data_IF_846724566240
#
_entry.id   IF_846724566240
#
_cell.length_a   1.000
_cell.length_b   1.000
_cell.length_c   1.000
_cell.angle_alpha   90.00
_cell.angle_beta   90.00
_cell.angle_gamma   90.00
#
_symmetry.space_group_name_H-M   'P 1'
#
loop_
_entity.id
_entity.type
_entity.pdbx_description
1 polymer ?
#
# COMPACT_ATOMS: atom_id res chain seq x y z
N UNK A 1 14.84 -22.58 12.34
CA UNK A 1 13.63 -22.07 12.10
C UNK A 1 13.25 -21.37 10.98
N UNK A 2 13.13 -21.82 9.93
CA UNK A 2 12.82 -21.01 8.06
C UNK A 2 11.40 -19.84 8.85
N UNK A 3 11.64 -18.98 9.04
CA UNK A 3 10.65 -17.84 9.26
C UNK A 3 9.38 -17.45 7.64
N UNK A 4 8.76 -18.23 7.71
CA UNK A 4 8.17 -17.88 6.35
C UNK A 4 7.58 -16.65 5.88
N UNK A 5 7.54 -15.67 6.90
CA UNK A 5 7.71 -14.45 6.36
C UNK A 5 9.03 -13.95 5.96
N UNK A 6 10.10 -14.19 5.88
CA UNK A 6 11.39 -14.42 4.76
C UNK A 6 11.21 -14.22 3.37
N UNK A 7 10.78 -15.34 3.05
CA UNK A 7 10.32 -15.26 1.59
C UNK A 7 9.63 -14.33 0.86
N UNK A 8 8.81 -13.90 1.40
CA UNK A 8 7.54 -12.79 0.94
C UNK A 8 8.31 -11.47 0.65
N UNK A 9 9.16 -11.45 1.42
CA UNK A 9 10.03 -10.24 2.48
C UNK A 9 10.84 -9.48 1.55
N UNK A 10 11.10 -10.31 0.00
CA UNK A 10 12.29 -10.25 -0.81
C UNK A 10 11.92 -10.61 -2.16
N UNK A 11 10.15 -9.98 -2.40
CA UNK A 11 9.73 -9.84 -3.67
C UNK A 11 8.92 -8.78 -4.50
N UNK A 12 10.26 -7.75 -5.22
CA UNK A 12 9.28 -7.18 -6.13
C UNK A 12 8.60 -7.49 -7.12
N UNK A 13 8.03 -7.34 -7.55
CA UNK A 13 7.31 -7.81 -8.96
C UNK A 13 7.53 -6.27 -9.87
N UNK A 14 8.84 -6.48 -11.05
CA UNK A 14 8.79 -5.39 -12.11
C UNK A 14 7.66 -5.85 -13.12
N UNK A 15 6.96 -4.24 -13.30
CA UNK A 15 6.38 -3.99 -14.24
C UNK A 15 6.49 -4.22 -15.88
N UNK A 16 5.08 -4.48 -16.46
CA UNK A 16 5.35 -4.99 -17.48
C UNK A 16 6.15 -3.95 -18.63
N UNK A 17 7.22 -4.90 -19.75
CA UNK A 17 6.04 -6.39 -20.25
C UNK A 17 6.58 -7.30 -19.48
N UNK A 18 7.07 -7.37 -18.52
CA UNK A 18 7.82 -8.48 -17.71
C UNK A 18 7.06 -8.91 -16.94
N UNK A 19 6.05 -9.78 -16.16
CA UNK A 19 5.89 -10.12 -15.14
C UNK A 19 6.57 -11.33 -14.09
N UNK A 20 7.86 -10.53 -13.95
CA UNK A 20 8.80 -11.58 -13.36
C UNK A 20 8.77 -10.84 -11.68
N UNK A 21 9.28 -11.52 -10.73
CA UNK A 21 8.91 -11.18 -9.40
C UNK A 21 10.95 -11.11 -9.30
N UNK A 22 11.38 -9.55 -8.92
CA UNK A 22 12.42 -9.70 -8.45
C UNK A 22 13.23 -9.83 -7.16
N UNK A 23 14.10 -10.45 -6.98
CA UNK A 23 14.40 -10.68 -5.16
C UNK A 23 15.31 -9.79 -4.79
N UNK A 24 15.24 -8.93 -3.78
CA UNK A 24 15.87 -7.62 -3.12
C UNK A 24 16.17 -7.93 -2.09
N UNK A 25 17.07 -7.73 -1.56
CA UNK A 25 17.72 -8.40 -0.05
C UNK A 25 18.09 -6.98 0.18
N UNK A 26 16.57 -6.55 1.62
CA UNK A 26 16.67 -4.90 1.97
C UNK A 26 17.24 -5.37 3.11
N UNK A 27 17.45 -5.94 3.61
CA UNK A 27 17.54 -6.21 5.00
C UNK A 27 19.40 -5.35 5.35
N UNK A 28 20.09 -5.42 4.49
CA UNK A 28 21.26 -4.48 4.18
C UNK A 28 21.41 -3.08 4.35
N UNK A 29 20.43 -2.46 4.11
CA UNK A 29 19.81 -0.71 3.90
C UNK A 29 20.45 -0.56 5.51
N UNK A 30 21.04 0.48 5.66
CA UNK A 30 21.45 1.42 6.80
C UNK A 30 20.31 2.34 6.83
N UNK A 31 19.44 2.35 7.94
CA UNK A 31 18.94 3.60 8.47
C UNK A 31 19.52 4.63 9.04
N UNK A 32 19.43 5.70 8.73
CA UNK A 32 19.65 7.22 9.60
C UNK A 32 18.94 7.78 10.20
N UNK A 33 17.80 7.09 10.58
CA UNK A 33 16.20 7.95 10.86
C UNK A 33 15.87 7.07 12.50
N UNK A 34 16.84 6.82 13.21
CA UNK A 34 16.63 6.25 14.68
C UNK A 34 16.48 7.79 15.34
N UNK A 35 16.52 9.14 15.38
CA UNK A 35 16.40 9.90 16.29
C UNK A 35 14.93 10.05 16.26
N UNK A 36 14.42 10.06 15.04
CA UNK A 36 12.95 10.44 14.76
C UNK A 36 12.09 8.78 14.82
N UNK A 37 12.49 7.75 15.10
CA UNK A 37 11.66 6.41 15.14
C UNK A 37 11.58 6.94 16.78
N UNK A 38 12.52 7.13 17.75
CA UNK A 38 12.40 7.42 19.31
C UNK A 38 11.86 8.78 19.18
N UNK A 39 11.70 9.44 18.80
CA UNK A 39 11.04 10.60 19.21
C UNK A 39 9.34 10.73 18.35
N UNK A 40 8.91 9.55 17.63
CA UNK A 40 7.37 9.49 17.42
C UNK A 40 7.02 8.29 18.56
N UNK A 41 8.05 7.54 18.93
CA UNK A 41 7.48 7.02 20.04
C UNK A 41 6.74 7.45 21.52
N UNK A 42 7.69 8.94 21.33
CA UNK A 42 7.67 9.62 22.79
C UNK A 42 6.54 11.05 22.59
N UNK A 43 6.38 10.71 21.00
CA UNK A 43 5.98 12.43 20.80
C UNK A 43 3.91 11.78 21.18
N UNK A 44 3.42 12.91 22.18
CA UNK A 44 1.83 12.91 22.10
C UNK A 44 1.23 13.56 20.80
N UNK A 45 0.96 12.08 19.96
CA UNK A 45 0.20 12.93 18.53
C UNK A 45 -1.34 13.33 18.83
N UNK A 46 -2.19 13.42 19.95
CA UNK A 46 -2.87 13.49 19.89
C UNK A 46 -3.40 15.13 20.31
N UNK A 47 -2.48 15.77 20.79
CA UNK A 47 -2.08 17.02 21.22
C UNK A 47 -1.37 17.89 20.37
N UNK A 48 -0.51 17.28 19.58
CA UNK A 48 0.18 17.81 18.42
C UNK A 48 -0.69 18.17 17.13
N UNK A 49 -0.76 19.56 16.44
CA UNK A 49 -0.65 20.09 15.16
C UNK A 49 0.12 19.06 13.96
N UNK A 50 -1.19 18.42 13.51
CA UNK A 50 -0.86 17.54 12.27
C UNK A 50 -1.30 18.57 10.92
N UNK A 51 -0.18 18.22 9.88
CA UNK A 51 -0.48 19.08 8.59
C UNK A 51 -0.18 18.06 7.88
N UNK A 52 -0.70 17.34 6.94
CA UNK A 52 -0.36 16.38 5.94
C UNK A 52 -0.51 17.04 4.73
N UNK A 53 0.03 16.47 3.89
CA UNK A 53 0.21 16.86 2.80
C UNK A 53 -0.21 15.12 1.43
N UNK A 54 -1.28 15.46 0.92
CA UNK A 54 -1.00 14.14 -0.04
C UNK A 54 -0.36 14.32 -1.35
N UNK A 55 -0.45 13.27 -2.07
CA UNK A 55 0.70 13.26 -3.10
C UNK A 55 0.51 11.76 -4.18
N UNK A 56 0.29 12.21 -5.12
CA UNK A 56 0.53 10.97 -6.16
C UNK A 56 1.81 11.31 -6.99
N UNK A 57 2.46 10.17 -6.54
CA UNK A 57 4.27 10.87 -6.98
C UNK A 57 4.56 10.67 -8.25
N UNK A 58 3.92 9.81 -9.19
CA UNK A 58 3.93 9.44 -10.59
C UNK A 58 3.65 10.96 -11.33
N UNK A 59 2.88 11.97 -10.78
CA UNK A 59 2.15 12.77 -11.38
C UNK A 59 2.68 14.42 -10.79
N UNK A 60 3.74 14.61 -9.58
CA UNK A 60 4.10 15.44 -8.83
C UNK A 60 4.74 16.48 -9.59
N UNK A 61 5.99 15.81 -10.16
CA UNK A 61 6.83 16.16 -11.09
C UNK A 61 7.53 15.71 -12.31
N UNK A 62 7.97 16.27 -12.80
CA UNK A 62 8.13 15.23 -14.53
C UNK A 62 9.65 15.59 -14.60
N UNK A 63 10.81 14.92 -15.14
CA UNK A 63 12.01 14.93 -15.56
C UNK A 63 11.92 15.36 -17.43
N UNK A 64 11.44 16.61 -17.41
CA UNK A 64 11.09 17.37 -18.72
C UNK A 64 12.16 17.15 -20.12
N UNK A 65 13.58 17.23 -19.84
CA UNK A 65 14.50 16.64 -20.61
C UNK A 65 14.20 14.88 -21.17
N UNK A 66 14.10 14.48 -19.81
CA UNK A 66 14.03 12.69 -19.94
C UNK A 66 12.48 12.28 -20.63
N UNK A 67 12.03 12.51 -21.73
CA UNK A 67 10.33 12.48 -21.49
C UNK A 67 9.60 12.55 -20.98
N UNK A 68 9.84 13.58 -20.60
CA UNK A 68 8.53 13.54 -18.98
C UNK A 68 8.74 12.38 -18.10
N UNK A 69 9.41 11.81 -17.93
CA UNK A 69 9.23 10.99 -16.75
C UNK A 69 9.09 11.45 -15.15
N UNK A 70 8.65 10.72 -14.83
CA UNK A 70 8.21 11.02 -13.13
C UNK A 70 9.74 11.29 -12.49
N UNK A 71 9.82 11.66 -11.44
CA UNK A 71 11.25 11.81 -10.53
C UNK A 71 11.04 10.07 -10.38
N UNK A 72 12.40 9.66 -9.80
CA UNK A 72 12.50 8.44 -9.02
C UNK A 72 12.57 8.84 -7.66
N UNK A 73 12.27 8.09 -6.86
CA UNK A 73 12.39 7.95 -4.99
C UNK A 73 13.72 8.56 -4.57
N UNK A 74 14.99 8.32 -5.13
CA UNK A 74 15.95 9.42 -4.89
C UNK A 74 16.24 10.81 -5.34
N UNK A 75 15.88 10.88 -6.91
CA UNK A 75 14.94 12.44 -7.02
C UNK A 75 14.69 13.48 -6.55
N UNK A 76 13.05 12.42 -5.74
CA UNK A 76 12.33 12.86 -5.04
C UNK A 76 12.54 13.37 -3.78
N UNK A 77 13.27 13.11 -3.17
CA UNK A 77 13.62 12.68 -1.35
C UNK A 77 14.08 14.05 -0.89
N UNK A 78 15.05 14.85 -1.80
CA UNK A 78 15.29 16.30 -1.48
C UNK A 78 14.89 17.64 -2.24
N UNK A 79 13.46 17.40 -2.92
CA UNK A 79 12.76 18.41 -3.99
C UNK A 79 11.28 18.17 -2.78
N UNK A 80 11.05 17.00 -2.23
CA UNK A 80 9.65 17.14 -1.42
C UNK A 80 10.03 17.71 -0.28
N UNK A 81 11.17 16.70 0.20
CA UNK A 81 11.42 17.77 1.54
C UNK A 81 11.88 19.74 1.57
N UNK A 82 12.43 19.79 0.60
CA UNK A 82 12.27 21.20 0.28
C UNK A 82 10.80 22.29 0.40
N UNK A 83 9.99 21.42 -0.12
CA UNK A 83 8.56 22.06 -0.45
C UNK A 83 7.72 21.68 0.72
N UNK A 84 8.41 20.54 1.44
CA UNK A 84 7.11 20.10 2.85
C UNK A 84 7.80 21.41 3.69
N UNK A 85 8.84 21.47 3.99
CA UNK A 85 9.45 22.63 4.98
C UNK A 85 8.92 23.92 4.74
N UNK A 86 9.01 24.11 3.60
CA UNK A 86 8.69 25.58 2.96
C UNK A 86 6.99 25.71 3.24
N UNK A 87 6.16 24.97 2.66
CA UNK A 87 4.89 24.64 3.44
C UNK A 87 4.17 25.01 4.71
N UNK A 88 5.48 24.00 5.49
CA UNK A 88 4.63 23.94 6.66
C UNK A 88 4.17 22.65 6.83
N UNK A 89 4.38 21.80 5.99
CA UNK A 89 3.87 20.25 6.34
C UNK A 89 4.37 19.32 7.11
N UNK A 90 4.20 18.79 8.09
CA UNK A 90 4.31 18.23 9.28
C UNK A 90 4.66 16.26 8.95
N UNK A 91 3.67 15.90 7.43
CA UNK A 91 3.72 14.44 7.09
C UNK A 91 2.97 14.45 5.32
N UNK A 92 3.87 13.74 5.13
CA UNK A 92 3.26 13.46 3.62
C UNK A 92 2.55 12.12 3.60
N UNK A 93 1.11 12.09 2.71
CA UNK A 93 0.61 11.14 2.34
C UNK A 93 1.02 10.67 1.24
N UNK A 94 1.35 9.72 0.74
CA UNK A 94 1.63 8.84 -0.58
C UNK A 94 0.68 7.91 -0.91
N UNK A 95 -0.16 8.62 -1.68
CA UNK A 95 -1.39 7.82 -2.76
C UNK A 95 -0.58 6.41 -2.97
N UNK A 96 -1.02 5.23 -3.21
CA UNK A 96 -0.50 3.36 -2.77
C UNK A 96 0.41 3.92 -3.36
N UNK A 97 1.56 3.43 -2.78
CA UNK A 97 3.16 2.81 -3.59
C UNK A 97 3.26 0.89 -3.56
N UNK A 98 2.43 0.82 -3.01
CA UNK A 98 2.35 -0.66 -3.63
C UNK A 98 2.54 -0.80 -5.09
N UNK A 99 2.80 -2.36 -5.20
CA UNK A 99 3.24 -2.70 -6.33
C UNK A 99 1.63 -2.47 -7.18
N UNK A 100 1.25 -2.53 -8.95
CA UNK A 100 0.41 -2.53 -9.51
C UNK A 100 0.55 -2.74 -10.88
N UNK A 101 0.08 -3.42 -11.62
CA UNK A 101 0.26 -3.39 -13.33
C UNK A 101 -0.32 -1.71 -13.97
N UNK A 102 -0.91 -1.64 -13.47
CA UNK A 102 -1.91 -0.54 -14.02
C UNK A 102 -2.05 1.06 -13.91
N UNK A 103 -1.34 1.79 -14.73
CA UNK A 103 -0.75 3.29 -13.72
C UNK A 103 -2.11 3.90 -13.95
N UNK A 104 -3.26 4.03 -14.79
CA UNK A 104 -4.55 4.28 -14.40
C UNK A 104 -5.06 4.28 -13.24
N UNK A 105 -4.74 3.31 -12.69
CA UNK A 105 -5.51 2.92 -11.23
C UNK A 105 -5.21 3.54 -10.42
N UNK A 106 -3.99 4.47 -10.56
CA UNK A 106 -3.00 5.33 -9.21
C UNK A 106 -2.34 4.27 -8.17
N UNK A 107 -2.21 3.14 -8.05
CA UNK A 107 -2.10 2.31 -7.40
C UNK A 107 -2.91 1.50 -6.77
N UNK A 108 -4.33 2.12 -7.21
CA UNK A 108 -5.31 1.21 -6.54
C UNK A 108 -5.61 -0.43 -6.27
N UNK A 109 -5.15 -0.56 -7.63
CA UNK A 109 -5.19 -2.16 -8.11
C UNK A 109 -3.72 -2.73 -7.92
N UNK A 110 -4.07 -2.97 -6.77
CA UNK A 110 -2.36 -3.88 -5.71
C UNK A 110 -2.46 -4.93 -6.34
N UNK A 111 -1.13 -5.41 -6.81
CA UNK A 111 -0.82 -6.66 -7.01
C UNK A 111 0.26 -7.61 -5.85
N UNK A 112 1.62 -6.06 -5.79
CA UNK A 112 2.69 -6.89 -5.09
C UNK A 112 2.35 -5.67 -3.36
N UNK A 113 1.26 -6.66 -2.51
CA UNK A 113 1.19 -5.87 -1.24
C UNK A 113 2.32 -5.87 -0.37
N UNK A 114 3.76 -6.14 -0.66
CA UNK A 114 4.54 -6.46 0.05
C UNK A 114 5.86 -5.99 -0.76
N UNK A 115 5.90 -5.09 -1.98
CA UNK A 115 6.94 -4.52 -2.26
C UNK A 115 6.62 -2.97 -3.01
N UNK A 116 7.17 -2.10 -2.70
CA UNK A 116 6.83 -0.48 -3.16
C UNK A 116 7.34 -0.34 -5.00
N UNK A 117 6.40 -0.18 -6.13
CA UNK A 117 6.26 -0.16 -6.78
C UNK A 117 7.82 0.39 -7.73
N UNK A 118 8.32 -0.86 -8.27
CA UNK A 118 9.62 -0.21 -9.48
C UNK A 118 9.57 0.74 -10.45
N UNK A 119 8.29 1.67 -10.13
CA UNK A 119 8.61 2.65 -11.25
C UNK A 119 9.20 3.69 -11.12
N UNK A 120 9.59 3.88 -9.71
CA UNK A 120 10.15 4.71 -9.31
C UNK A 120 12.17 4.60 -8.49
N UNK A 121 12.10 3.57 -8.55
CA UNK A 121 13.32 2.69 -8.32
C UNK A 121 13.05 1.68 -7.23
N UNK A 122 14.29 1.36 -6.98
CA UNK A 122 14.10 -0.04 -6.16
C UNK A 122 13.70 0.01 -4.72
N UNK A 123 13.16 -1.26 -4.00
CA UNK A 123 13.26 -0.73 -2.92
C UNK A 123 13.62 -0.18 -1.71
N UNK A 124 15.50 -0.55 -1.89
CA UNK A 124 16.37 0.73 -1.59
C UNK A 124 16.04 1.95 -1.49
N UNK A 125 15.71 2.35 -3.11
CA UNK A 125 15.69 3.98 -3.09
C UNK A 125 14.48 4.35 -2.45
N UNK A 126 13.45 3.66 -2.15
CA UNK A 126 12.33 3.91 -1.69
C UNK A 126 12.53 4.10 -0.19
N UNK A 127 12.87 3.37 0.65
CA UNK A 127 13.70 3.30 2.01
C UNK A 127 14.83 4.66 1.87
N UNK A 128 15.52 5.03 0.87
CA UNK A 128 16.29 6.19 1.06
C UNK A 128 15.69 7.26 1.39
N UNK A 129 14.06 7.39 0.18
CA UNK A 129 13.14 8.71 0.22
C UNK A 129 12.77 8.64 1.85
N UNK A 130 12.05 7.67 2.43
CA UNK A 130 11.60 7.60 3.63
C UNK A 130 12.81 8.25 4.85
N UNK A 131 13.95 7.32 4.43
CA UNK A 131 15.09 7.70 5.47
C UNK A 131 15.50 9.36 5.70
N UNK A 132 15.46 9.99 4.59
CA UNK A 132 15.33 11.30 4.18
C UNK A 132 14.62 12.40 4.63
N UNK A 133 13.51 12.06 4.37
CA UNK A 133 11.98 12.77 4.96
C UNK A 133 12.26 12.72 6.63
N UNK A 134 12.59 11.69 7.21
CA UNK A 134 12.70 11.01 8.73
C UNK A 134 13.99 11.87 9.48
N UNK A 135 14.89 12.16 8.08
CA UNK A 135 15.65 12.92 8.95
C UNK A 135 15.60 14.62 8.84
N UNK A 136 14.56 14.69 8.13
CA UNK A 136 14.14 16.18 8.25
C UNK A 136 13.08 16.32 8.97
N UNK A 137 12.73 15.80 9.67
CA UNK A 137 11.44 15.57 10.40
C UNK A 137 9.83 15.62 9.70
N UNK A 138 9.70 14.93 8.66
CA UNK A 138 8.55 14.84 7.86
C UNK A 138 8.32 13.06 8.49
N UNK A 139 7.02 13.35 8.57
CA UNK A 139 6.47 11.86 9.16
C UNK A 139 5.80 11.44 7.82
N UNK A 140 5.87 10.04 7.40
CA UNK A 140 5.70 9.15 6.15
C UNK A 140 4.08 8.59 6.38
N UNK A 141 2.86 8.97 5.80
CA UNK A 141 1.62 8.39 5.82
C UNK A 141 1.41 7.32 4.10
N UNK A 142 1.73 5.88 4.43
CA UNK A 142 0.91 5.27 3.18
C UNK A 142 0.05 4.82 2.74
N UNK A 143 -1.08 5.16 1.77
CA UNK A 143 -2.45 4.86 1.60
C UNK A 143 -2.40 3.27 1.23
N UNK A 144 -2.76 2.54 1.98
CA UNK A 144 -2.90 1.40 2.14
C UNK A 144 -3.91 0.50 1.23
N UNK A 145 -4.20 -0.79 0.73
CA UNK A 145 -5.56 -0.87 -0.20
C UNK A 145 -5.69 -2.22 0.32
N UNK A 146 -6.49 -3.01 1.71
CA UNK A 146 -6.99 -4.32 2.18
C UNK A 146 -7.98 -4.14 1.64
N UNK A 147 -8.82 -3.40 1.03
CA UNK A 147 -10.39 -3.69 0.64
C UNK A 147 -10.12 -4.66 -0.50
N UNK A 148 -9.85 -4.45 -1.89
CA UNK A 148 -9.86 -5.31 -2.91
C UNK A 148 -8.60 -5.62 -3.62
N UNK A 149 -8.49 -6.27 -4.64
CA UNK A 149 -7.37 -6.54 -5.38
C UNK A 149 -7.56 -6.56 -6.96
N UNK A 150 -6.68 -7.06 -8.17
CA UNK A 150 -6.93 -7.16 -9.68
C UNK A 150 -7.44 -8.31 -9.72
N UNK A 151 -8.05 -8.35 -10.84
CA UNK A 151 -8.28 -9.73 -11.65
C UNK A 151 -7.22 -10.00 -12.27
N UNK A 152 -5.92 -9.67 -12.38
CA UNK A 152 -4.37 -10.29 -13.18
C UNK A 152 -4.36 -11.64 -13.36
N UNK A 153 -4.36 -12.16 -13.87
CA UNK A 153 -3.76 -13.96 -13.95
C UNK A 153 -3.02 -14.13 -13.05
N UNK A 154 -1.42 -13.32 -13.11
CA UNK A 154 -0.65 -13.88 -12.49
C UNK A 154 -0.29 -12.97 -11.24
N UNK A 155 -1.09 -12.40 -10.28
CA UNK A 155 -1.50 -12.39 -8.98
C UNK A 155 -2.42 -12.66 -7.86
N UNK A 156 -3.09 -12.46 -7.24
CA UNK A 156 -3.85 -12.91 -6.26
C UNK A 156 -5.00 -13.91 -7.14
N UNK A 157 -5.83 -13.10 -7.84
CA UNK A 157 -6.92 -13.84 -7.91
C UNK A 157 -7.07 -15.61 -8.48
N UNK A 158 -7.76 -16.45 -8.09
CA UNK A 158 -7.56 -17.37 -8.24
C UNK A 158 -6.09 -18.45 -8.22
N UNK A 159 -5.60 -17.93 -7.03
CA UNK A 159 -4.00 -18.45 -6.82
C UNK A 159 -3.64 -19.55 -7.16
N UNK A 160 -4.75 -20.87 -6.59
CA UNK A 160 -4.46 -21.76 -6.40
C UNK A 160 -5.54 -22.55 -7.49
N UNK A 161 -5.86 -21.87 -8.30
CA UNK A 161 -7.31 -22.29 -8.81
C UNK A 161 -8.53 -22.12 -8.35
N UNK A 162 -8.51 -21.43 -7.18
CA UNK A 162 -9.69 -21.59 -6.16
C UNK A 162 -9.88 -20.07 -5.87
N UNK A 163 -10.88 -20.12 -5.07
CA UNK A 163 -11.33 -18.91 -4.43
C UNK A 163 -10.19 -19.00 -3.36
N UNK A 164 -9.26 -18.41 -3.27
CA UNK A 164 -8.06 -18.60 -2.02
C UNK A 164 -8.30 -17.40 -1.32
N UNK A 165 -8.23 -15.90 -1.80
CA UNK A 165 -7.93 -14.52 -0.97
C UNK A 165 -9.39 -14.32 -1.33
N UNK A 166 -10.03 -14.14 -2.20
CA UNK A 166 -11.83 -13.88 -2.47
C UNK A 166 -12.63 -14.79 -1.89
N UNK A 167 -14.18 -14.08 -2.09
CA UNK A 167 -15.48 -14.99 -1.23
C UNK A 167 -15.43 -15.78 -2.89
N UNK A 168 -15.94 -17.10 -2.75
CA UNK A 168 -16.46 -17.63 -4.25
C UNK A 168 -17.49 -17.31 -5.17
N UNK A 169 -18.73 -17.03 -3.99
CA UNK A 169 -20.14 -15.98 -3.78
C UNK A 169 -19.53 -14.43 -4.37
N UNK A 170 -19.77 -14.67 -6.08
CA UNK A 170 -18.85 -13.25 -6.99
C UNK A 170 -20.40 -12.16 -6.18
N UNK A 171 -21.67 -12.18 -5.60
CA UNK A 171 -21.76 -11.13 -4.37
C UNK A 171 -21.27 -11.12 -3.27
N UNK A 172 -20.36 -11.46 -2.66
CA UNK A 172 -19.20 -11.21 -1.42
C UNK A 172 -18.00 -11.17 -1.99
N UNK A 173 -17.74 -11.79 -3.51
CA UNK A 173 -15.90 -11.65 -3.51
C UNK A 173 -15.44 -10.89 -4.71
N UNK A 174 -16.75 -9.79 -5.67
CA UNK A 174 -16.61 -9.22 -6.34
C UNK A 174 -17.19 -7.83 -6.15
N UNK A 175 -16.32 -6.73 -6.86
CA UNK A 175 -17.00 -5.25 -6.47
C UNK A 175 -17.32 -4.92 -8.29
N UNK A 176 -18.02 -4.58 -8.17
CA UNK A 176 -18.81 -4.59 -9.94
C UNK A 176 -18.77 -2.94 -10.41
N UNK A 177 -18.30 -1.89 -9.55
CA UNK A 177 -17.64 -0.32 -9.74
C UNK A 177 -16.39 -0.74 -10.45
N UNK A 178 -15.32 -1.44 -9.41
CA UNK A 178 -14.44 -1.21 -9.84
C UNK A 178 -13.99 -2.42 -10.61
N UNK A 179 -14.43 -3.53 -11.12
CA UNK A 179 -14.13 -5.01 -11.39
C UNK A 179 -13.07 -5.63 -10.85
N UNK A 180 -12.72 -5.72 -9.39
CA UNK A 180 -11.97 -6.27 -8.70
C UNK A 180 -12.88 -7.41 -7.64
N UNK A 181 -11.44 -8.36 -7.07
CA UNK A 181 -11.93 -9.06 -6.11
C UNK A 181 -12.16 -8.54 -4.55
N UNK A 182 -12.58 -8.97 -3.89
CA UNK A 182 -12.40 -8.35 -2.64
C UNK A 182 -12.29 -9.56 -1.68
N UNK A 183 -11.51 -9.24 -0.55
CA UNK A 183 -10.60 -10.28 0.54
C UNK A 183 -11.77 -10.81 1.12
N UNK A 184 -11.36 -12.08 1.51
CA UNK A 184 -12.73 -13.13 2.63
C UNK A 184 -12.14 -13.03 3.49
N UNK A 185 -12.31 -11.86 4.32
CA UNK A 185 -11.85 -11.04 5.90
C UNK A 185 -12.51 -12.42 6.99
N UNK A 186 -13.00 -13.63 6.42
CA UNK A 186 -13.32 -14.52 7.51
C UNK A 186 -12.62 -15.80 7.80
N UNK A 187 -11.30 -16.00 6.31
CA UNK A 187 -9.90 -16.39 6.52
C UNK A 187 -8.90 -16.28 7.29
N UNK A 188 -8.79 -16.81 8.33
CA UNK A 188 -7.88 -16.40 9.17
C UNK A 188 -6.16 -16.01 8.34
N UNK A 189 -6.20 -17.08 7.47
CA UNK A 189 -4.74 -16.85 6.08
C UNK A 189 -4.67 -15.58 5.76
N UNK A 190 -5.78 -15.23 4.93
CA UNK A 190 -6.22 -13.73 4.43
C UNK A 190 -6.13 -13.03 5.27
N UNK A 191 -6.47 -12.72 6.48
CA UNK A 191 -6.22 -11.52 7.71
C UNK A 191 -4.87 -11.37 7.89
N UNK A 192 -4.09 -12.94 8.13
CA UNK A 192 -3.26 -12.89 8.47
C UNK A 192 -1.80 -12.14 7.11
N UNK A 193 -2.58 -12.63 5.93
CA UNK A 193 -1.92 -12.15 4.67
C UNK A 193 -1.90 -10.07 5.01
N UNK A 194 -3.27 -9.58 5.44
CA UNK A 194 -2.75 -8.65 5.52
C UNK A 194 -2.69 -7.37 6.12
N UNK A 195 -2.91 -8.46 7.80
CA UNK A 195 -1.72 -7.92 8.74
C UNK A 195 -0.33 -7.91 8.14
N UNK A 196 0.24 -8.72 7.67
CA UNK A 196 1.51 -8.58 7.84
C UNK A 196 2.03 -7.78 6.40
N UNK A 197 1.23 -7.73 5.41
CA UNK A 197 1.66 -6.21 4.76
C UNK A 197 1.77 -5.10 5.44
N UNK A 198 0.36 -4.96 6.29
CA UNK A 198 0.70 -3.24 6.88
C UNK A 198 2.11 -3.30 7.96
N UNK A 199 2.23 -4.60 8.63
CA UNK A 199 3.59 -4.42 9.35
C UNK A 199 4.52 -4.55 8.73
N UNK A 200 4.74 -4.94 7.57
CA UNK A 200 5.64 -5.15 6.49
C UNK A 200 6.32 -3.84 6.07
N UNK A 201 5.37 -3.15 5.82
CA UNK A 201 5.52 -1.36 5.88
C UNK A 201 6.06 -0.61 6.78
N UNK A 202 5.37 -0.63 7.94
CA UNK A 202 5.98 -0.09 9.10
C UNK A 202 6.79 -0.83 9.78
N UNK A 203 7.85 -1.92 9.67
CA UNK A 203 8.53 -2.56 10.44
C UNK A 203 9.70 -2.44 9.22
N UNK A 204 9.67 -2.87 8.28
CA UNK A 204 10.43 -2.66 7.13
C UNK A 204 11.07 -0.98 6.40
N UNK A 205 9.65 -0.63 5.80
CA UNK A 205 9.75 0.51 5.48
C UNK A 205 9.84 1.83 6.17
N UNK A 206 9.72 1.92 7.77
CA UNK A 206 9.26 2.43 8.66
C UNK A 206 8.49 3.60 8.24
N UNK A 207 6.77 3.16 7.52
CA UNK A 207 6.75 4.54 7.52
C UNK A 207 5.41 3.89 8.89
N UNK A 208 4.85 5.24 9.15
CA UNK A 208 4.56 6.30 10.44
C UNK A 208 3.04 6.00 10.15
N UNK A 209 2.55 6.01 9.46
CA UNK A 209 0.93 5.70 9.31
C UNK A 209 0.27 4.72 8.17
N UNK A 210 -0.49 4.15 8.60
CA UNK A 210 -1.54 3.96 7.03
C UNK A 210 -2.84 4.79 7.21
N UNK A 211 -3.48 5.18 5.66
CA UNK A 211 -4.49 5.84 5.65
C UNK A 211 -4.72 4.52 4.46
N UNK A 212 -6.34 3.87 5.15
CA UNK A 212 -7.07 3.01 4.56
C UNK A 212 -7.68 2.88 3.96
N UNK A 213 -7.57 2.47 2.11
CA UNK A 213 -8.87 2.72 1.15
C UNK A 213 -9.98 1.87 1.88
N UNK A 214 -10.65 2.62 0.84
CA UNK A 214 -11.94 2.28 0.76
C UNK A 214 -13.06 1.17 2.01
N UNK A 215 -12.86 1.71 3.24
CA UNK A 215 -13.29 1.07 4.28
C UNK A 215 -14.46 1.04 4.32
N UNK A 216 -15.42 2.04 3.69
CA UNK A 216 -17.24 1.49 3.60
C UNK A 216 -17.35 0.05 2.94
N UNK A 217 -16.54 0.31 1.89
CA UNK A 217 -16.54 -1.06 1.05
C UNK A 217 -16.49 -2.40 2.21
N UNK A 218 -15.27 -2.63 2.74
CA UNK A 218 -15.09 -3.57 3.93
C UNK A 218 -15.86 -3.97 4.65
N UNK A 219 -16.83 -2.57 4.79
CA UNK A 219 -17.61 -2.75 6.06
C UNK A 219 -18.92 -3.42 5.88
N UNK A 220 -19.57 -3.43 4.81
CA UNK A 220 -20.72 -2.80 4.64
C UNK A 220 -20.70 -4.19 3.44
N UNK A 221 -21.60 -4.98 3.25
CA UNK A 221 -22.22 -5.92 2.44
C UNK A 221 -22.55 -5.88 1.31
N UNK A 222 -23.48 -4.77 1.52
CA UNK A 222 -24.57 -4.10 0.36
C UNK A 222 -23.87 -2.71 -0.30
N UNK A 223 -22.56 -2.64 0.18
CA UNK A 223 -21.74 -1.47 -1.00
C UNK A 223 -21.82 -1.46 -2.54
N UNK A 224 -22.71 -0.62 -2.79
CA UNK A 224 -22.57 -0.47 -4.37
C UNK A 224 -23.49 -1.32 -4.99
N UNK A 225 -24.10 -2.18 -4.12
CA UNK A 225 -25.31 -3.44 -4.77
C UNK A 225 -26.64 -3.09 -4.50
N UNK A 226 -27.22 -3.51 -5.76
CA UNK A 226 -28.69 -3.31 -5.36
C UNK A 226 -29.32 -5.04 -4.87
N UNK A 227 -30.66 -4.42 -4.58
CA UNK A 227 -31.32 -5.72 -3.58
C UNK A 227 -31.23 -7.15 -4.47
N UNK A 228 -30.82 -8.14 -3.68
CA UNK A 228 -30.67 -9.11 -4.68
C UNK A 228 -29.27 -9.49 -4.73
N UNK A 229 -28.26 -8.66 -4.97
CA UNK A 229 -26.69 -8.49 -5.28
C UNK A 229 -25.59 -9.00 -4.59
N UNK A 230 -26.33 -8.90 -3.36
CA UNK A 230 -25.89 -8.99 -2.54
C UNK A 230 -26.11 -10.24 -0.91
N UNK A 231 -25.14 -10.67 -0.17
CA UNK A 231 -25.35 -11.98 0.64
C UNK A 231 -25.55 -11.08 2.10
N UNK A 232 -26.35 -11.25 2.91
CA UNK A 232 -26.35 -10.22 4.31
C UNK A 232 -25.45 -11.03 5.39
N UNK A 233 -24.93 -10.69 6.08
CA UNK A 233 -24.92 -11.38 7.26
C UNK A 233 -25.50 -12.52 8.36
N UNK A 234 -25.10 -13.09 8.79
CA UNK A 234 -25.55 -14.18 9.65
C UNK A 234 -26.92 -13.93 10.40
N UNK A 235 -27.30 -12.72 10.67
CA UNK A 235 -28.30 -11.97 11.34
C UNK A 235 -28.96 -11.15 10.40
N UNK A 236 -28.99 -11.31 9.15
CA UNK A 236 -29.96 -10.72 8.04
C UNK A 236 -29.49 -9.38 7.63
N UNK A 237 -28.39 -9.16 8.45
CA UNK A 237 -27.98 -7.23 8.51
C UNK A 237 -26.51 -7.28 7.24
N UNK A 238 -26.64 -5.90 6.98
CA UNK A 238 -25.58 -5.04 6.72
C UNK A 238 -24.26 -5.39 6.69
N UNK A 239 -23.82 -5.35 7.79
CA UNK A 239 -22.97 -5.13 8.10
C UNK A 239 -21.69 -6.56 8.11
N UNK A 240 -20.55 -6.19 7.33
CA UNK A 240 -19.45 -7.13 7.33
C UNK A 240 -18.91 -7.51 8.79
N UNK A 241 -19.19 -8.87 9.51
CA UNK A 241 -18.87 -9.23 10.94
C UNK A 241 -17.22 -9.79 10.55
N UNK A 242 -16.60 -9.90 9.71
CA UNK A 242 -15.59 -10.62 9.31
C UNK A 242 -14.67 -9.79 8.88
N UNK A 243 -14.72 -8.66 8.52
CA UNK A 243 -13.54 -7.35 8.28
C UNK A 243 -13.27 -6.24 9.25
#
# INVERSE_FOLDING_TARGET
PHDPLRRQRQMCIRDSPHNASIIHDTDDYQWNDTEWVQNRANTDWENKPISIYEMHLGSWKSVVEDAARPLSYRELANELVDYLKDMHYTHVEFMPLAEHPFDGSWGYQVTGFFAPTYRFGTPEDFMFLVDTLHQNGIGVIMDWVPAHFPTDSFALAKFDGTALYEHADPRQGFHQDWGTLIFNYGRNEVRGFLIASALAWCERYHIDGLRVDAVASMLYLDYSRKDGEWVPNQYGGRENLEA
#
